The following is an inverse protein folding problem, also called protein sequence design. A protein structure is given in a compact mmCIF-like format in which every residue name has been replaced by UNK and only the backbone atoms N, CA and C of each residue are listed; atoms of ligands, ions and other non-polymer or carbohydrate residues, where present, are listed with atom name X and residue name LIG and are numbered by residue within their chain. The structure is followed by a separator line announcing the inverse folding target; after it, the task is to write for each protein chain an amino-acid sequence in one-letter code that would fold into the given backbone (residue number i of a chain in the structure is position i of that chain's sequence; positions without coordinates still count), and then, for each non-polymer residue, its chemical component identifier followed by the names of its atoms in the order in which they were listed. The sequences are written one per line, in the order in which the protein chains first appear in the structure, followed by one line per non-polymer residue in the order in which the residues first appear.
data_IF_975226885919
#
_entry.id   IF_975226885919
#
_cell.length_a   1.000
_cell.length_b   1.000
_cell.length_c   1.000
_cell.angle_alpha   90.00
_cell.angle_beta   90.00
_cell.angle_gamma   90.00
#
_symmetry.space_group_name_H-M   'P 1'
#
loop_
_entity.id
_entity.type
_entity.pdbx_description
1 polymer ?
#
# COMPACT_ATOMS: atom_id res chain seq x y z
N UNK A 1 -15.24 15.78 7.53
CA UNK A 1 -16.48 16.83 7.86
C UNK A 1 -17.53 17.34 7.08
N UNK A 2 -18.77 16.99 7.13
CA UNK A 2 -19.33 18.08 6.49
C UNK A 2 -19.59 19.33 6.07
N UNK A 3 -20.27 19.73 5.05
CA UNK A 3 -19.86 20.86 4.51
C UNK A 3 -20.73 22.14 5.64
N UNK A 4 -21.24 21.68 6.35
CA UNK A 4 -21.74 22.69 7.48
C UNK A 4 -21.00 22.54 8.69
N UNK A 5 -20.49 21.36 8.92
CA UNK A 5 -19.42 21.72 10.00
C UNK A 5 -18.11 22.96 9.70
N UNK A 6 -17.61 22.67 8.08
CA UNK A 6 -16.96 23.61 7.77
C UNK A 6 -17.03 24.62 7.87
N UNK A 7 -18.45 24.89 7.54
CA UNK A 7 -18.76 26.51 7.14
C UNK A 7 -19.09 27.03 8.92
N UNK A 8 -19.39 26.00 9.81
CA UNK A 8 -19.06 26.33 11.23
C UNK A 8 -17.58 27.18 12.05
N UNK A 9 -16.52 26.05 11.39
CA UNK A 9 -15.21 26.14 11.47
C UNK A 9 -14.69 27.01 11.02
N UNK A 10 -14.88 27.96 9.30
CA UNK A 10 -14.51 28.85 8.64
C UNK A 10 -15.07 30.15 9.72
N UNK A 11 -16.40 29.98 10.24
CA UNK A 11 -16.95 31.48 11.19
C UNK A 11 -16.35 31.61 12.33
N UNK A 12 -15.80 30.43 12.96
CA UNK A 12 -14.88 30.50 14.03
C UNK A 12 -14.25 30.96 14.04
N UNK A 13 -13.03 30.48 13.04
CA UNK A 13 -11.77 30.80 12.36
C UNK A 13 -11.71 32.68 11.58
N UNK A 14 -12.55 32.66 11.35
CA UNK A 14 -12.59 34.37 10.89
C UNK A 14 -13.19 34.99 11.52
N UNK A 15 -14.04 34.72 13.26
CA UNK A 15 -13.97 35.80 13.80
C UNK A 15 -13.11 35.84 14.89
N UNK A 16 -12.05 34.93 14.88
CA UNK A 16 -11.05 34.69 15.63
C UNK A 16 -9.60 36.16 15.18
N UNK A 17 -9.83 35.47 13.40
CA UNK A 17 -8.81 36.66 12.98
C UNK A 17 -9.33 37.94 12.65
N UNK A 18 -10.88 38.67 13.05
CA UNK A 18 -11.11 39.71 13.20
C UNK A 18 -11.12 40.31 14.67
N UNK A 19 -10.87 39.83 15.16
CA UNK A 19 -10.49 40.45 16.25
C UNK A 19 -8.61 40.99 16.06
N UNK A 20 -8.97 42.40 15.55
CA UNK A 20 -7.49 43.60 15.63
C UNK A 20 -6.15 43.19 15.71
N UNK A 21 -5.83 41.94 14.43
CA UNK A 21 -4.40 42.48 14.72
C UNK A 21 -4.16 43.26 13.60
N UNK A 22 -3.99 44.93 13.65
CA UNK A 22 -3.52 45.49 12.32
C UNK A 22 -2.13 45.92 12.98
N UNK A 23 -1.48 44.98 13.89
CA UNK A 23 0.02 45.21 14.15
C UNK A 23 0.73 44.46 12.66
N UNK A 24 1.37 45.19 12.13
CA UNK A 24 2.30 44.73 11.40
C UNK A 24 3.35 43.94 11.67
N UNK A 25 3.27 42.47 11.73
CA UNK A 25 4.43 42.00 11.99
C UNK A 25 5.45 42.06 11.10
N UNK A 26 6.38 42.85 11.61
CA UNK A 26 7.43 42.87 10.39
C UNK A 26 8.05 41.49 10.85
N UNK A 27 8.33 40.61 10.13
CA UNK A 27 8.97 38.96 9.88
C UNK A 27 10.34 39.69 10.48
N UNK A 28 10.81 39.23 11.76
CA UNK A 28 12.38 39.78 12.17
C UNK A 28 13.13 38.67 11.18
N UNK A 29 14.29 38.63 11.07
CA UNK A 29 15.34 37.56 10.64
C UNK A 29 15.57 36.62 12.12
N UNK A 30 15.00 37.24 13.09
CA UNK A 30 15.57 36.21 14.33
C UNK A 30 14.36 35.20 14.42
N UNK A 31 13.48 34.66 13.79
CA UNK A 31 12.46 33.97 13.72
C UNK A 31 13.30 32.81 13.38
N UNK A 32 14.12 32.77 11.92
CA UNK A 32 15.32 31.85 11.81
C UNK A 32 16.15 31.48 12.80
N UNK A 33 16.82 32.55 13.59
CA UNK A 33 17.52 31.62 14.38
C UNK A 33 17.28 30.53 15.92
N UNK A 34 15.58 31.21 15.70
CA UNK A 34 15.07 30.12 16.97
C UNK A 34 14.31 29.21 16.58
N UNK A 35 14.38 29.08 15.21
CA UNK A 35 13.96 27.68 14.50
C UNK A 35 15.10 27.14 14.49
N UNK A 36 16.47 26.85 14.39
CA UNK A 36 17.15 26.30 14.55
C UNK A 36 17.38 25.58 15.61
N UNK A 37 17.11 25.77 17.07
CA UNK A 37 17.64 25.63 18.25
C UNK A 37 15.89 24.39 18.49
N UNK A 38 14.94 24.41 17.45
CA UNK A 38 13.77 24.16 18.38
C UNK A 38 13.38 22.98 17.54
N UNK A 39 15.01 22.11 17.25
CA UNK A 39 14.34 20.37 17.16
C UNK A 39 15.12 19.49 17.77
N UNK A 40 14.22 19.41 18.86
CA UNK A 40 14.51 17.63 19.46
C UNK A 40 13.25 16.43 18.89
N UNK A 41 13.94 16.46 17.96
CA UNK A 41 12.52 15.26 16.94
C UNK A 41 12.41 13.88 17.72
N UNK A 42 12.75 14.21 19.40
CA UNK A 42 12.18 13.67 20.20
C UNK A 42 11.94 14.36 21.26
N UNK A 43 10.90 14.39 21.77
CA UNK A 43 10.19 15.02 23.07
C UNK A 43 10.94 14.53 24.40
N UNK A 44 10.60 13.18 24.46
CA UNK A 44 10.96 12.83 25.37
C UNK A 44 11.12 11.09 25.21
N UNK A 45 12.56 10.63 26.16
CA UNK A 45 12.34 9.11 26.28
C UNK A 45 12.24 8.22 27.38
N UNK A 46 11.90 7.31 27.67
CA UNK A 46 11.69 6.29 29.13
C UNK A 46 12.53 5.45 28.61
N UNK A 47 13.65 4.96 29.50
CA UNK A 47 14.57 3.96 29.07
C UNK A 47 13.98 2.72 29.90
N UNK A 48 13.93 1.80 29.19
CA UNK A 48 13.55 0.16 28.87
C UNK A 48 14.22 -0.31 30.58
N UNK A 49 13.14 -1.07 31.37
CA UNK A 49 13.02 -1.62 32.51
C UNK A 49 12.93 -3.19 32.39
N UNK A 50 13.31 -3.97 32.91
CA UNK A 50 12.99 -5.58 32.78
C UNK A 50 11.34 -6.12 31.84
N UNK A 51 10.46 -5.08 32.25
CA UNK A 51 9.15 -4.96 31.73
C UNK A 51 8.72 -3.98 30.73
N UNK A 52 9.34 -3.29 30.41
CA UNK A 52 9.20 -2.25 29.50
C UNK A 52 10.31 -2.01 28.25
N UNK A 53 10.20 -2.02 27.22
CA UNK A 53 11.09 -1.93 25.98
C UNK A 53 11.78 -0.60 26.45
N UNK A 54 12.43 0.37 25.52
CA UNK A 54 12.66 1.95 26.01
C UNK A 54 11.35 2.01 25.25
N UNK A 55 11.27 3.45 25.40
CA UNK A 55 10.30 4.35 24.75
C UNK A 55 10.20 5.80 24.32
N UNK A 56 10.14 5.93 22.94
CA UNK A 56 10.28 7.76 22.83
C UNK A 56 8.82 7.91 22.22
N UNK A 57 8.83 9.24 22.22
CA UNK A 57 7.84 10.53 21.99
C UNK A 57 8.27 11.32 21.39
N UNK A 58 7.53 11.05 20.11
CA UNK A 58 8.41 12.64 18.58
C UNK A 58 6.76 13.13 18.53
N UNK A 59 7.06 14.93 17.77
CA UNK A 59 6.05 15.53 17.16
C UNK A 59 5.85 14.80 15.78
N UNK A 60 4.76 14.83 15.15
CA UNK A 60 4.33 14.34 13.92
C UNK A 60 3.83 15.63 13.55
N UNK A 61 3.94 16.96 13.38
CA UNK A 61 3.33 18.07 13.47
C UNK A 61 2.71 18.29 14.82
N UNK A 62 1.45 19.19 14.08
CA UNK A 62 1.34 20.01 15.74
C UNK A 62 0.18 19.27 15.60
N UNK A 63 -0.82 18.27 15.57
CA UNK A 63 -2.19 17.54 16.05
C UNK A 63 -1.71 16.08 16.07
N UNK A 64 -0.87 15.69 16.12
CA UNK A 64 0.16 14.68 16.48
C UNK A 64 1.19 13.84 16.67
N UNK A 65 1.03 13.23 17.36
CA UNK A 65 2.36 12.21 18.21
C UNK A 65 2.32 11.05 18.57
N UNK A 66 3.53 10.39 18.07
CA UNK A 66 4.05 9.38 17.90
C UNK A 66 4.72 8.49 19.52
N UNK A 67 4.06 7.72 19.64
CA UNK A 67 5.15 6.67 20.42
C UNK A 67 5.45 5.58 20.30
N UNK A 68 6.74 5.28 20.39
CA UNK A 68 7.48 4.64 20.01
C UNK A 68 8.26 3.31 20.68
N UNK A 69 7.77 2.24 20.78
CA UNK A 69 8.61 1.25 21.47
C UNK A 69 9.94 0.26 20.69
N UNK A 70 10.85 -0.22 21.79
CA UNK A 70 11.76 -0.68 21.08
C UNK A 70 12.87 -0.49 20.43
N UNK A 71 13.24 -1.61 19.19
CA UNK A 71 14.10 -1.37 18.12
C UNK A 71 12.94 -1.69 16.88
N UNK A 72 13.67 -1.39 15.51
CA UNK A 72 13.13 -1.34 14.62
C UNK A 72 12.58 -3.19 14.40
N UNK A 73 11.96 -3.98 15.07
CA UNK A 73 11.57 -5.11 14.36
C UNK A 73 10.30 -5.14 14.65
N UNK A 74 10.15 -6.59 13.75
CA UNK A 74 9.06 -7.16 13.92
C UNK A 74 8.67 -8.35 15.14
N UNK A 75 8.22 -7.56 16.27
CA UNK A 75 8.27 -8.16 17.80
C UNK A 75 6.22 -8.17 18.09
N UNK A 76 5.65 -9.02 18.28
CA UNK A 76 4.09 -9.31 18.50
C UNK A 76 4.38 -8.83 20.22
N UNK A 77 5.48 -8.61 20.63
CA UNK A 77 5.43 -8.48 22.40
C UNK A 77 5.35 -6.71 22.57
N UNK A 78 5.62 -6.22 21.53
CA UNK A 78 5.75 -4.66 21.14
C UNK A 78 4.28 -4.13 20.52
N UNK A 79 3.89 -5.09 19.68
CA UNK A 79 2.26 -5.00 19.14
C UNK A 79 1.21 -4.65 20.11
N UNK A 80 1.54 -6.18 21.12
CA UNK A 80 0.77 -5.75 22.09
C UNK A 80 0.54 -4.91 23.16
N UNK A 81 1.81 -4.57 23.42
CA UNK A 81 2.24 -2.94 24.10
C UNK A 81 1.34 -2.35 23.54
N UNK A 82 1.61 -1.79 22.34
CA UNK A 82 0.77 -0.77 21.84
C UNK A 82 -0.87 -0.82 21.83
N UNK A 83 -1.22 -2.33 22.12
CA UNK A 83 -2.34 -2.74 22.31
C UNK A 83 -2.84 -2.26 23.88
N UNK A 84 -1.74 -2.43 24.50
CA UNK A 84 -2.47 -2.17 26.06
C UNK A 84 -2.53 -0.57 26.41
N UNK A 85 -1.35 0.04 25.76
CA UNK A 85 -1.33 1.99 25.59
C UNK A 85 -2.78 2.00 24.76
N UNK A 86 -2.99 1.58 23.89
CA UNK A 86 -4.29 2.27 23.07
C UNK A 86 -5.53 2.12 23.54
N UNK A 87 -5.75 0.66 24.61
CA UNK A 87 -6.56 0.58 25.64
C UNK A 87 -6.77 1.19 27.07
N UNK A 88 -6.21 1.95 27.34
CA UNK A 88 -5.44 3.20 28.77
C UNK A 88 -6.07 3.82 27.90
N UNK A 89 -5.33 4.41 27.07
CA UNK A 89 -5.65 5.85 26.14
C UNK A 89 -7.35 6.42 26.20
N UNK A 90 -7.62 5.27 25.17
CA UNK A 90 -9.76 4.63 25.32
C UNK A 90 -10.19 4.76 26.45
N UNK A 91 -10.26 3.85 27.47
CA UNK A 91 -10.42 3.66 28.67
C UNK A 91 -10.36 5.40 29.07
N UNK A 92 -9.54 6.07 29.87
CA UNK A 92 -9.06 7.51 29.94
C UNK A 92 -9.94 8.20 29.46
N UNK A 93 -10.80 8.18 28.36
CA UNK A 93 -11.94 9.11 27.97
C UNK A 93 -11.18 10.61 27.88
N UNK A 94 -9.80 10.86 27.24
CA UNK A 94 -9.09 12.01 27.44
C UNK A 94 -9.43 12.81 26.21
N UNK A 95 -10.26 13.76 26.53
CA UNK A 95 -11.26 15.31 26.05
C UNK A 95 -9.19 15.67 24.72
N UNK A 96 -9.78 15.83 23.87
CA UNK A 96 -9.28 16.29 22.67
C UNK A 96 -8.51 15.07 22.17
N UNK A 97 -8.76 13.55 22.69
CA UNK A 97 -8.24 12.87 21.74
C UNK A 97 -8.93 12.60 20.16
N UNK A 98 -8.77 12.31 18.97
CA UNK A 98 -9.58 12.25 17.77
C UNK A 98 -9.36 10.89 17.71
N UNK A 99 -8.16 10.48 17.02
CA UNK A 99 -8.17 8.93 16.90
C UNK A 99 -6.44 8.12 16.89
N UNK A 100 -6.77 7.15 16.88
CA UNK A 100 -5.52 6.24 17.87
C UNK A 100 -5.42 5.20 16.20
N UNK A 101 -4.06 5.32 16.16
CA UNK A 101 -3.90 4.51 14.71
C UNK A 101 -2.32 3.88 15.11
N UNK A 102 -2.37 2.30 15.31
CA UNK A 102 -1.67 1.75 15.81
C UNK A 102 -0.90 1.12 14.82
N UNK A 103 0.54 1.18 14.62
CA UNK A 103 1.35 0.41 13.96
C UNK A 103 1.92 -0.86 14.58
N UNK A 104 2.81 -1.21 14.17
CA UNK A 104 3.82 -2.90 15.01
C UNK A 104 4.56 -2.60 15.93
N UNK A 105 5.18 -1.27 16.27
CA UNK A 105 5.51 -1.34 17.18
C UNK A 105 5.42 0.34 18.05
N UNK A 106 4.45 1.15 17.25
CA UNK A 106 4.23 2.30 17.01
C UNK A 106 2.56 2.92 17.53
N UNK A 107 2.40 3.96 18.55
CA UNK A 107 0.91 4.43 18.51
C UNK A 107 1.01 5.70 17.77
N UNK A 108 0.44 6.06 16.87
CA UNK A 108 -0.44 7.61 16.43
C UNK A 108 -1.29 8.46 17.22
N UNK A 109 -0.95 8.85 17.68
CA UNK A 109 -2.40 10.15 18.42
C UNK A 109 -2.44 11.12 17.90
N UNK A 110 -3.51 11.27 17.30
CA UNK A 110 -4.42 12.37 16.67
C UNK A 110 -4.97 13.03 17.99
N UNK A 111 -4.95 14.25 17.72
CA UNK A 111 -5.28 15.37 18.96
C UNK A 111 -5.62 16.70 18.62
N UNK A 112 -6.49 17.19 18.68
CA UNK A 112 -7.21 18.65 19.09
C UNK A 112 -6.32 19.77 19.65
N UNK A 113 -5.27 19.94 19.43
CA UNK A 113 -4.32 21.12 20.01
C UNK A 113 -4.81 21.92 20.48
N UNK A 114 -6.09 22.06 20.40
CA UNK A 114 -6.64 23.77 20.93
C UNK A 114 -7.43 23.58 22.29
N UNK A 115 -7.84 21.73 22.23
CA UNK A 115 -8.29 20.98 23.78
C UNK A 115 -7.05 20.55 24.58
N UNK A 116 -6.66 20.19 23.87
CA UNK A 116 -5.53 19.20 24.44
C UNK A 116 -3.66 19.32 24.20
N UNK A 117 -3.00 20.38 24.85
CA UNK A 117 -1.57 20.93 24.63
C UNK A 117 -0.88 19.50 24.38
N UNK A 118 0.11 19.70 24.06
CA UNK A 118 1.10 18.38 23.56
C UNK A 118 1.70 18.41 24.99
N UNK A 119 2.24 19.12 25.97
CA UNK A 119 2.68 18.80 27.09
C UNK A 119 1.95 17.73 27.69
N UNK A 120 0.81 18.29 27.91
CA UNK A 120 -0.55 18.03 29.05
C UNK A 120 -0.39 16.10 28.53
N UNK A 121 -0.63 16.11 27.17
CA UNK A 121 -0.24 15.01 26.30
C UNK A 121 0.40 13.85 26.32
N UNK A 122 1.91 14.74 26.59
CA UNK A 122 2.93 13.64 27.00
C UNK A 122 3.15 13.24 28.31
N UNK A 123 2.61 13.91 29.34
CA UNK A 123 2.62 13.68 30.64
C UNK A 123 1.46 12.46 31.14
N UNK A 124 0.22 12.80 30.11
CA UNK A 124 -0.35 11.51 30.52
C UNK A 124 0.46 10.05 29.42
N UNK A 125 1.13 9.83 29.21
CA UNK A 125 0.98 8.88 27.95
C UNK A 125 2.39 8.50 28.94
N UNK A 126 3.21 9.45 29.61
CA UNK A 126 4.68 8.99 30.65
C UNK A 126 3.89 8.38 31.91
N UNK A 127 2.38 8.70 32.43
CA UNK A 127 2.00 8.04 33.30
C UNK A 127 1.42 7.25 33.42
N UNK A 128 0.92 6.48 31.82
CA UNK A 128 0.62 5.49 31.31
C UNK A 128 1.42 4.36 31.27
N UNK A 129 2.80 4.78 31.31
CA UNK A 129 3.58 4.00 31.27
C UNK A 129 4.02 3.09 32.82
N UNK A 130 3.34 3.63 33.70
CA UNK A 130 3.54 3.25 35.04
C UNK A 130 2.46 2.44 35.42
N UNK A 131 1.34 2.25 34.91
CA UNK A 131 0.12 1.97 35.12
C UNK A 131 -0.30 0.71 34.03
N UNK A 132 0.35 1.15 32.50
CA UNK A 132 -0.13 -0.23 31.95
C UNK A 132 0.52 -1.74 32.43
N UNK A 133 0.01 -2.52 32.42
CA UNK A 133 0.03 -3.80 32.64
C UNK A 133 1.02 -4.62 31.82
N UNK A 134 1.69 -5.67 32.84
CA UNK A 134 2.89 -7.02 32.34
C UNK A 134 1.96 -7.33 30.93
N UNK A 135 2.22 -7.17 29.48
CA UNK A 135 1.56 -8.07 28.25
C UNK A 135 1.72 -8.95 28.30
N UNK A 136 3.05 -9.89 28.92
CA UNK A 136 3.75 -11.01 28.30
C UNK A 136 2.47 -11.98 28.51
N UNK A 137 1.82 -12.24 29.37
CA UNK A 137 0.32 -12.99 30.06
C UNK A 137 -0.93 -12.50 29.22
N UNK A 138 -0.59 -11.31 28.22
CA UNK A 138 -2.03 -11.00 27.62
C UNK A 138 -2.60 -11.42 26.35
N UNK A 139 -4.07 -11.55 27.05
CA UNK A 139 -4.91 -12.30 26.18
C UNK A 139 -5.19 -11.46 24.92
N UNK A 140 -6.17 -11.41 23.55
CA UNK A 140 -6.83 -10.63 22.81
C UNK A 140 -7.83 -11.74 22.09
N UNK A 141 -9.31 -11.15 21.91
CA UNK A 141 -10.02 -11.81 20.63
C UNK A 141 -8.97 -11.69 19.11
N UNK A 142 -8.94 -12.97 18.56
CA UNK A 142 -8.44 -13.26 17.83
C UNK A 142 -9.23 -14.49 17.33
N UNK A 143 -10.37 -13.44 15.92
CA UNK A 143 -11.10 -14.21 15.08
C UNK A 143 -10.08 -15.54 13.79
N UNK A 144 -10.49 -16.24 13.59
CA UNK A 144 -10.15 -17.34 11.93
C UNK A 144 -10.79 -16.53 10.69
N UNK A 145 -10.42 -15.76 9.78
CA UNK A 145 -10.98 -15.82 9.17
C UNK A 145 -10.61 -16.62 7.58
N UNK A 146 -11.44 -17.23 6.96
CA UNK A 146 -10.88 -18.01 5.84
C UNK A 146 -11.43 -17.15 4.91
N UNK A 147 -10.42 -17.09 3.92
CA UNK A 147 -10.62 -16.16 2.49
C UNK A 147 -10.41 -17.28 1.28
N UNK A 148 -10.77 -16.96 0.38
CA UNK A 148 -11.09 -17.66 -0.99
C UNK A 148 -9.57 -17.05 -1.51
N UNK A 149 -8.72 -17.80 -2.29
CA UNK A 149 -7.36 -17.50 -2.94
C UNK A 149 -7.12 -17.98 -4.63
N UNK A 150 -7.38 -17.44 -5.11
CA UNK A 150 -7.00 -18.26 -6.70
C UNK A 150 -5.37 -17.55 -6.88
N UNK A 151 -4.87 -18.90 -6.86
CA UNK A 151 -3.35 -18.57 -6.89
C UNK A 151 -2.54 -18.13 -8.25
N UNK A 152 -2.19 -17.16 -8.82
CA UNK A 152 -1.59 -16.62 -9.40
C UNK A 152 -2.57 -16.23 -10.85
N UNK A 153 -3.90 -15.44 -10.02
CA UNK A 153 -4.65 -14.86 -10.76
C UNK A 153 -4.56 -14.39 -12.25
N UNK A 154 -5.08 -14.18 -12.96
CA UNK A 154 -4.88 -13.85 -14.82
C UNK A 154 -4.56 -12.13 -14.50
N UNK A 155 -5.51 -11.51 -13.98
CA UNK A 155 -5.47 -10.03 -13.96
C UNK A 155 -4.47 -9.85 -12.51
N UNK A 156 -3.78 -10.15 -11.59
CA UNK A 156 -2.25 -9.93 -11.09
C UNK A 156 -1.41 -10.32 -11.73
N UNK A 157 -1.06 -11.35 -13.15
CA UNK A 157 -0.53 -11.68 -14.45
C UNK A 157 -0.29 -10.63 -15.50
N UNK A 158 -1.45 -9.93 -15.58
CA UNK A 158 -2.19 -8.87 -16.64
C UNK A 158 -1.23 -7.43 -16.28
N UNK A 159 -1.26 -6.97 -14.79
CA UNK A 159 -0.86 -6.06 -13.81
C UNK A 159 0.58 -6.26 -14.08
N UNK A 160 1.41 -7.58 -13.78
CA UNK A 160 2.95 -7.77 -14.19
C UNK A 160 3.59 -7.09 -15.79
N UNK A 161 2.58 -7.85 -16.41
CA UNK A 161 2.87 -7.70 -17.76
C UNK A 161 3.02 -6.50 -18.49
N UNK A 162 1.82 -5.42 -17.49
CA UNK A 162 1.47 -3.99 -17.89
C UNK A 162 2.91 -3.27 -17.52
N UNK A 163 3.25 -3.72 -16.14
CA UNK A 163 4.17 -2.93 -15.37
C UNK A 163 5.75 -3.01 -16.41
N UNK A 164 5.80 -4.29 -16.72
CA UNK A 164 7.18 -4.77 -17.51
C UNK A 164 6.84 -3.46 -19.29
N UNK A 165 5.69 -3.64 -19.58
CA UNK A 165 5.60 -3.06 -20.88
C UNK A 165 5.78 -0.98 -21.26
N UNK A 166 5.37 -0.44 -19.65
CA UNK A 166 4.92 0.68 -19.63
C UNK A 166 5.75 1.51 -18.33
N UNK A 167 6.26 0.25 -17.42
CA UNK A 167 7.31 0.93 -16.18
C UNK A 167 8.44 0.68 -16.50
N UNK A 168 9.15 -0.36 -16.33
CA UNK A 168 10.08 -1.58 -16.12
C UNK A 168 10.44 -2.50 -17.12
N UNK A 169 10.88 -2.67 -17.66
CA UNK A 169 10.85 -4.40 -18.57
C UNK A 169 12.00 -5.08 -17.91
N UNK A 170 13.05 -4.95 -17.48
CA UNK A 170 13.84 -5.48 -16.95
C UNK A 170 14.19 -5.67 -15.10
N UNK A 171 12.98 -5.71 -14.69
CA UNK A 171 12.81 -5.62 -13.25
C UNK A 171 12.95 -7.02 -12.89
N UNK A 172 13.70 -7.23 -11.88
CA UNK A 172 14.09 -8.17 -11.20
C UNK A 172 13.59 -9.49 -10.96
N UNK A 173 12.12 -9.06 -10.30
CA UNK A 173 11.04 -9.36 -10.46
C UNK A 173 10.10 -9.65 -10.62
N UNK A 174 10.12 -9.53 -12.51
CA UNK A 174 9.24 -10.16 -13.44
C UNK A 174 10.12 -11.59 -14.47
N UNK A 175 9.39 -11.69 -15.29
CA UNK A 175 8.12 -11.62 -15.41
C UNK A 175 6.92 -12.75 -13.99
N UNK A 176 7.46 -13.51 -13.11
CA UNK A 176 7.10 -14.28 -12.60
C UNK A 176 7.43 -13.64 -11.07
N UNK A 177 6.61 -13.62 -10.31
CA UNK A 177 6.36 -13.00 -8.92
C UNK A 177 6.73 -14.04 -7.85
N UNK A 178 6.03 -14.68 -8.21
CA UNK A 178 5.75 -16.49 -7.00
C UNK A 178 7.62 -17.24 -7.40
N UNK A 179 8.03 -17.07 -8.80
CA UNK A 179 9.22 -17.30 -8.69
C UNK A 179 10.56 -15.99 -8.18
N UNK A 180 10.53 -14.85 -8.51
CA UNK A 180 11.14 -13.82 -7.57
C UNK A 180 10.76 -14.36 -5.89
N UNK A 181 9.70 -14.58 -5.34
CA UNK A 181 9.55 -14.49 -4.44
C UNK A 181 10.59 -16.14 -3.51
N UNK A 182 10.42 -16.98 -4.28
CA UNK A 182 11.03 -18.49 -3.93
C UNK A 182 12.29 -18.35 -4.14
N UNK A 183 13.11 -17.39 -5.07
CA UNK A 183 14.36 -17.33 -5.08
C UNK A 183 14.24 -16.25 -3.74
N UNK A 184 14.31 -15.25 -3.57
CA UNK A 184 14.92 -14.21 -2.81
C UNK A 184 14.68 -14.87 -1.06
N UNK A 185 13.83 -15.99 -1.19
CA UNK A 185 13.82 -16.50 0.05
C UNK A 185 14.50 -17.72 0.22
N UNK A 186 15.34 -18.65 -0.86
CA UNK A 186 15.91 -19.87 -1.05
C UNK A 186 15.45 -20.73 -0.73
N UNK A 187 14.20 -20.95 -1.38
CA UNK A 187 13.02 -22.05 -1.48
C UNK A 187 13.27 -22.72 -2.79
N UNK A 188 12.78 -24.15 -2.96
CA UNK A 188 13.13 -24.84 -3.35
C UNK A 188 12.73 -25.07 -4.65
N UNK A 189 11.17 -24.67 -4.44
CA UNK A 189 10.02 -24.54 -5.96
C UNK A 189 8.84 -23.59 -5.41
N UNK A 190 8.53 -23.57 -6.18
CA UNK A 190 7.59 -22.38 -6.62
C UNK A 190 6.32 -22.97 -5.78
N UNK A 191 6.20 -24.69 -5.67
CA UNK A 191 5.47 -25.18 -4.70
C UNK A 191 5.44 -25.17 -3.21
N UNK A 192 6.62 -25.04 -3.14
CA UNK A 192 7.18 -24.57 -1.15
C UNK A 192 6.80 -23.10 -0.89
N UNK A 193 6.56 -21.94 -1.96
CA UNK A 193 6.15 -21.02 -1.58
C UNK A 193 4.27 -21.17 -1.63
N UNK A 194 3.73 -21.61 -2.52
CA UNK A 194 2.33 -21.78 -2.39
C UNK A 194 1.91 -22.77 -1.26
N UNK A 195 2.93 -23.84 -0.80
CA UNK A 195 2.69 -24.47 0.47
C UNK A 195 2.61 -23.77 1.81
N UNK A 196 3.51 -22.73 1.85
CA UNK A 196 3.62 -21.62 2.64
C UNK A 196 2.49 -20.50 2.73
N UNK A 197 1.75 -20.46 1.64
CA UNK A 197 1.26 -18.96 1.84
C UNK A 197 -0.33 -19.69 2.07
N UNK A 198 -0.48 -21.07 1.84
CA UNK A 198 -1.89 -21.74 1.78
C UNK A 198 -1.84 -22.55 4.00
N UNK A 199 -0.60 -22.64 4.20
CA UNK A 199 -0.71 -23.05 5.43
C UNK A 199 -0.86 -22.13 6.53
N UNK A 200 -0.13 -20.84 6.42
CA UNK A 200 -0.09 -20.23 7.35
C UNK A 200 -1.16 -19.32 7.56
N UNK A 201 -1.46 -18.67 9.24
CA UNK A 201 -2.02 -18.06 9.76
C UNK A 201 -1.44 -16.42 9.96
N UNK A 202 -1.97 -15.52 8.94
CA UNK A 202 -1.22 -14.12 9.13
C UNK A 202 -2.37 -13.56 9.78
N UNK A 203 -1.62 -13.08 11.30
CA UNK A 203 -1.87 -11.81 12.04
C UNK A 203 -2.12 -10.66 11.28
N UNK A 204 -3.20 -9.97 11.54
CA UNK A 204 -3.91 -8.83 11.50
C UNK A 204 -3.22 -7.51 11.94
N UNK A 205 -2.26 -7.19 12.23
CA UNK A 205 -1.51 -6.04 12.58
C UNK A 205 -1.57 -4.81 12.82
N UNK A 206 -2.22 -4.26 11.30
CA UNK A 206 -3.23 -2.98 11.04
C UNK A 206 -3.88 -3.50 10.05
N UNK A 207 -4.80 -2.16 9.89
CA UNK A 207 -5.78 -1.99 8.73
C UNK A 207 -5.58 -0.49 8.36
N UNK A 208 -5.76 -0.42 6.80
CA UNK A 208 -5.81 0.67 6.41
C UNK A 208 -4.43 1.34 6.07
N UNK A 209 -3.57 0.33 5.69
CA UNK A 209 -2.00 0.27 5.04
C UNK A 209 -1.68 1.67 3.79
N UNK A 210 -2.81 1.53 2.88
CA UNK A 210 -2.75 2.87 1.74
C UNK A 210 -4.07 2.64 1.69
N UNK A 211 -5.49 1.61 1.49
CA UNK A 211 -6.60 1.68 1.74
C UNK A 211 -7.38 1.60 2.96
N UNK A 212 -8.31 1.76 2.93
CA UNK A 212 -9.68 1.56 4.07
C UNK A 212 -9.62 0.04 4.22
N UNK A 213 -9.51 -0.17 5.36
CA UNK A 213 -9.60 -1.76 5.65
C UNK A 213 -8.71 -2.31 5.44
N UNK A 214 -7.79 -2.14 4.31
CA UNK A 214 -6.48 -3.20 3.67
C UNK A 214 -5.93 -3.77 5.41
N UNK A 215 -5.52 -4.86 5.11
CA UNK A 215 -4.96 -5.31 6.09
C UNK A 215 -3.15 -5.58 5.91
N UNK A 216 -2.42 -4.92 7.04
CA UNK A 216 -0.95 -5.15 7.42
C UNK A 216 -0.72 -6.59 8.29
N UNK A 217 -0.61 -7.53 7.18
CA UNK A 217 -0.75 -8.89 7.91
C UNK A 217 0.43 -9.42 8.20
N UNK A 218 0.90 -10.68 9.16
CA UNK A 218 2.36 -10.93 9.17
C UNK A 218 1.96 -12.68 9.56
N UNK A 219 3.28 -13.46 9.07
CA UNK A 219 2.60 -15.06 9.95
C UNK A 219 3.14 -15.34 11.03
N UNK A 220 2.12 -15.59 12.07
CA UNK A 220 2.86 -15.84 13.49
C UNK A 220 4.04 -16.76 13.25
N UNK A 221 3.97 -17.70 13.10
CA UNK A 221 5.01 -18.63 12.79
C UNK A 221 6.28 -18.05 11.65
N UNK A 222 7.56 -17.43 12.20
CA UNK A 222 8.90 -16.68 11.85
C UNK A 222 9.16 -17.49 10.35
N UNK A 223 8.67 -18.80 10.45
CA UNK A 223 9.63 -19.71 9.24
C UNK A 223 8.43 -19.62 8.18
N UNK A 224 7.20 -19.15 8.27
CA UNK A 224 6.29 -18.77 7.20
C UNK A 224 6.20 -16.93 6.60
N UNK A 225 7.21 -16.74 7.00
CA UNK A 225 7.64 -14.83 7.09
C UNK A 225 8.75 -14.77 6.17
N UNK A 226 7.64 -14.86 4.84
CA UNK A 226 8.22 -14.45 2.87
C UNK A 226 8.42 -13.45 3.09
N UNK A 227 9.71 -13.17 2.52
CA UNK A 227 10.40 -11.45 2.64
C UNK A 227 10.46 -11.13 1.12
N UNK A 228 10.28 -9.98 0.78
CA UNK A 228 10.63 -9.28 -0.77
C UNK A 228 11.12 -8.33 -0.85
N UNK A 229 11.75 -7.65 -1.70
CA UNK A 229 11.55 -6.04 -2.05
C UNK A 229 10.19 -6.26 -2.67
N UNK A 230 10.11 -4.48 -2.68
CA UNK A 230 8.59 -3.84 -3.56
C UNK A 230 8.93 -3.27 -5.19
N UNK A 231 7.90 -3.46 -5.56
CA UNK A 231 8.14 -2.92 -6.92
C UNK A 231 8.96 -1.65 -6.83
N UNK A 232 10.01 -1.56 -8.03
CA UNK A 232 10.43 -0.09 -8.09
C UNK A 232 11.24 0.34 -8.91
N UNK A 233 10.30 1.28 -9.72
CA UNK A 233 9.20 2.28 -9.39
C UNK A 233 7.92 1.44 -9.48
N UNK A 234 7.08 2.06 -8.42
CA UNK A 234 5.80 1.03 -7.93
C UNK A 234 5.00 0.70 -9.22
N UNK A 235 3.76 -0.52 -9.24
CA UNK A 235 2.93 -0.29 -10.76
C UNK A 235 2.39 0.74 -10.54
N UNK A 236 1.93 0.98 -11.53
CA UNK A 236 0.61 2.13 -11.95
C UNK A 236 -0.61 1.52 -11.97
N UNK A 237 -1.01 0.26 -12.16
CA UNK A 237 -2.19 -0.30 -11.33
C UNK A 237 -2.16 -2.06 -11.35
N UNK A 238 -2.98 -1.83 -10.07
CA UNK A 238 -2.71 -3.38 -9.38
C UNK A 238 -4.59 -3.41 -9.27
N UNK A 239 -4.96 -5.03 -9.26
CA UNK A 239 -6.19 -5.16 -9.39
C UNK A 239 -6.97 -5.04 -8.21
N UNK A 240 -8.00 -4.79 -7.49
CA UNK A 240 -8.52 -5.11 -6.61
C UNK A 240 -8.79 -6.18 -5.71
N UNK A 241 -8.46 -6.64 -4.70
CA UNK A 241 -8.44 -7.80 -3.57
C UNK A 241 -7.40 -8.51 -4.39
N UNK A 242 -6.16 -7.56 -5.49
CA UNK A 242 -4.96 -8.35 -5.42
C UNK A 242 -3.90 -8.62 -4.52
N UNK A 243 -4.15 -9.89 -3.71
CA UNK A 243 -2.78 -10.43 -2.70
C UNK A 243 -1.23 -10.34 -2.85
N UNK A 244 -0.97 -9.68 -1.79
CA UNK A 244 0.87 -9.59 -1.94
C UNK A 244 1.29 -9.52 -0.73
N UNK A 245 2.93 -10.19 -1.10
CA UNK A 245 3.54 -9.54 0.14
C UNK A 245 5.03 -8.81 -0.61
N UNK A 246 4.92 -8.00 0.72
CA UNK A 246 6.32 -6.74 0.48
C UNK A 246 6.84 -6.74 1.89
N UNK A 247 8.11 -6.63 2.08
CA UNK A 247 9.15 -6.76 3.13
C UNK A 247 8.58 -7.81 4.12
N UNK A 248 8.08 -8.22 4.89
CA UNK A 248 7.50 -9.46 5.74
C UNK A 248 6.43 -9.40 6.02
N UNK A 249 5.73 -8.25 5.50
CA UNK A 249 4.06 -8.35 5.40
C UNK A 249 3.45 -8.90 4.39
N UNK A 250 2.28 -9.54 4.49
CA UNK A 250 1.08 -9.62 3.48
C UNK A 250 -0.14 -8.50 3.43
N UNK A 251 -0.46 -8.30 2.07
CA UNK A 251 -1.49 -7.16 2.51
C UNK A 251 -2.14 -7.87 1.14
N UNK A 252 -3.67 -7.37 1.26
CA UNK A 252 -4.91 -7.47 0.39
C UNK A 252 -5.21 -5.61 0.19
N UNK A 253 -5.25 -5.64 -1.22
CA UNK A 253 -5.38 -4.20 -1.87
C UNK A 253 -7.07 -4.21 -1.99
N UNK A 254 -7.20 -2.87 -1.64
CA UNK A 254 -8.80 -3.03 -1.29
C UNK A 254 -9.61 -2.59 -2.01
N UNK A 255 -8.78 -1.64 -2.99
CA UNK A 255 -9.25 -1.25 -4.49
C UNK A 255 -8.34 -1.22 -5.42
N UNK A 256 -8.68 -1.03 -6.33
CA UNK A 256 -7.61 -0.61 -7.97
C UNK A 256 -6.77 0.71 -7.41
N UNK A 257 -5.57 0.50 -8.21
CA UNK A 257 -4.52 1.12 -8.04
C UNK A 257 -3.09 1.12 -7.83
N UNK A 258 -2.14 2.35 -7.27
CA UNK A 258 -0.57 2.41 -7.39
C UNK A 258 -0.55 1.14 -6.24
N UNK A 259 0.74 0.01 -6.59
CA UNK A 259 1.01 -1.05 -5.88
C UNK A 259 2.22 -1.34 -5.92
N UNK A 260 3.01 -2.24 -4.75
CA UNK A 260 4.62 -2.40 -4.87
C UNK A 260 4.91 -3.95 -4.74
N UNK A 261 3.96 -4.63 -4.04
CA UNK A 261 4.22 -6.06 -3.47
C UNK A 261 4.02 -6.89 -4.72
N UNK A 262 4.84 -7.66 -4.49
CA UNK A 262 5.14 -9.40 -4.90
C UNK A 262 3.89 -9.56 -5.12
N UNK A 263 2.68 -10.08 -6.43
CA UNK A 263 1.60 -10.89 -6.29
C UNK A 263 2.41 -12.50 -5.38
N UNK A 264 0.80 -13.14 -5.29
CA UNK A 264 0.41 -14.32 -4.89
C UNK A 264 -0.72 -14.61 -5.15
N UNK A 265 -1.57 -13.94 -5.59
CA UNK A 265 -3.19 -14.27 -6.04
C UNK A 265 -4.08 -13.13 -5.96
N UNK A 266 -5.97 -13.32 -6.52
CA UNK A 266 -6.26 -12.63 -5.53
C UNK A 266 -7.30 -13.10 -4.94
N UNK A 267 -8.10 -12.41 -4.14
CA UNK A 267 -9.34 -13.10 -3.02
C UNK A 267 -10.31 -12.17 -3.15
N UNK A 268 -10.87 -12.06 -2.14
CA UNK A 268 -12.32 -11.51 -2.11
C UNK A 268 -12.59 -9.87 -1.47
N UNK A 269 -13.77 -9.05 -1.67
CA UNK A 269 -13.81 -7.94 -0.61
C UNK A 269 -13.54 -7.68 0.85
N UNK A 270 -12.72 -6.98 1.00
CA UNK A 270 -12.39 -6.45 1.98
C UNK A 270 -13.04 -5.46 2.46
N UNK A 271 -13.64 -4.80 2.03
CA UNK A 271 -14.37 -3.55 1.97
C UNK A 271 -15.26 -2.66 1.24
N UNK A 272 -16.36 -2.27 1.81
CA UNK A 272 -17.16 -1.49 1.05
C UNK A 272 -17.89 -0.39 1.57
N UNK A 273 -18.10 0.95 0.66
CA UNK A 273 -17.93 2.29 1.51
C UNK A 273 -19.70 2.32 1.35
N UNK A 274 -20.61 1.54 0.33
CA UNK A 274 -22.05 1.71 -0.51
C UNK A 274 -22.55 0.65 -0.16
N UNK A 275 -22.35 -0.61 0.38
CA UNK A 275 -22.52 -1.70 0.48
C UNK A 275 -23.00 -2.46 2.29
N UNK A 276 -23.44 -2.20 2.77
CA UNK A 276 -23.53 -2.99 3.87
C UNK A 276 -24.01 -4.50 3.90
N UNK A 277 -22.29 -5.54 4.25
CA UNK A 277 -22.26 -6.36 3.93
C UNK A 277 -22.28 -7.19 5.57
N UNK A 278 -23.40 -8.86 5.47
CA UNK A 278 -23.68 -9.11 6.80
C UNK A 278 -22.42 -9.20 7.75
N UNK A 279 -21.72 -9.52 6.83
CA UNK A 279 -19.58 -9.50 7.65
C UNK A 279 -19.40 -8.82 7.97
N UNK A 280 -19.95 -6.95 7.70
CA UNK A 280 -18.90 -5.92 7.88
C UNK A 280 -20.09 -5.52 9.80
N UNK A 281 -19.34 -5.87 10.44
CA UNK A 281 -19.67 -5.86 11.80
C UNK A 281 -19.36 -4.37 12.10
N UNK A 282 -20.79 -4.19 13.25
CA UNK A 282 -20.12 -3.41 14.15
C UNK A 282 -20.44 -1.70 13.29
N UNK A 283 -21.10 -1.92 12.27
CA UNK A 283 -21.42 -0.75 10.65
C UNK A 283 -20.28 -0.05 10.32
N UNK A 284 -19.00 -0.92 10.47
CA UNK A 284 -18.04 -0.79 9.68
C UNK A 284 -17.85 -1.05 8.26
N UNK A 285 -17.30 -0.51 7.72
CA UNK A 285 -16.86 -0.54 5.74
C UNK A 285 -16.04 -1.54 5.57
N UNK A 286 -15.95 -2.09 6.73
CA UNK A 286 -14.67 -3.03 6.35
C UNK A 286 -14.72 -4.81 7.47
N UNK A 287 -14.10 -5.62 6.61
CA UNK A 287 -13.86 -6.94 7.27
C UNK A 287 -13.37 -7.38 8.57
N UNK A 288 -12.09 -6.93 8.17
CA UNK A 288 -11.30 -7.60 9.60
C UNK A 288 -10.61 -6.60 10.53
N UNK A 289 -10.04 -7.38 11.29
CA UNK A 289 -10.06 -6.56 13.00
C UNK A 289 -8.72 -6.59 13.42
N UNK A 290 -7.90 -5.59 14.04
CA UNK A 290 -6.77 -6.03 14.48
C UNK A 290 -6.90 -7.33 15.53
N UNK A 291 -6.24 -8.27 15.22
CA UNK A 291 -5.44 -10.05 15.97
C UNK A 291 -6.43 -10.71 15.12
N UNK A 292 -7.22 -10.52 13.89
CA UNK A 292 -7.69 -11.88 13.21
C UNK A 292 -6.51 -12.16 12.75
N UNK A 293 -6.76 -13.57 12.27
CA UNK A 293 -6.05 -14.29 11.31
C UNK A 293 -6.60 -14.29 9.92
N UNK A 294 -5.79 -14.48 9.30
CA UNK A 294 -6.47 -14.27 8.11
C UNK A 294 -5.89 -15.98 7.63
N UNK A 295 -6.52 -16.89 6.75
CA UNK A 295 -6.13 -18.38 6.86
C UNK A 295 -6.54 -18.25 5.00
N UNK A 296 -6.07 -18.57 3.95
CA UNK A 296 -5.98 -18.86 3.20
C UNK A 296 -6.49 -20.36 2.36
N UNK A 297 -7.49 -20.48 2.01
CA UNK A 297 -7.91 -21.46 1.12
C UNK A 297 -8.30 -21.53 -0.56
N UNK A 298 -7.45 -22.63 -1.64
CA UNK A 298 -7.43 -22.95 -2.44
C UNK A 298 -8.84 -22.58 -3.41
N UNK A 299 -9.04 -21.72 -4.33
CA UNK A 299 -10.15 -21.75 -5.54
C UNK A 299 -9.45 -20.85 -6.98
N UNK A 300 -10.41 -21.68 -8.01
CA UNK A 300 -9.70 -21.54 -9.24
C UNK A 300 -10.25 -20.25 -9.20
N UNK A 301 -9.80 -19.81 -10.51
CA UNK A 301 -10.38 -18.03 -10.83
C UNK A 301 -12.07 -18.11 -11.04
N UNK A 302 -12.59 -18.88 -12.30
CA UNK A 302 -13.68 -18.81 -11.86
C UNK A 302 -14.67 -18.79 -10.68
N UNK A 303 -14.20 -19.86 -9.37
CA UNK A 303 -14.80 -19.73 -8.42
C UNK A 303 -14.51 -18.68 -8.02
N UNK A 304 -13.40 -18.12 -7.61
CA UNK A 304 -13.61 -16.59 -6.89
C UNK A 304 -14.17 -15.58 -7.78
N UNK A 305 -14.31 -15.40 -9.01
CA UNK A 305 -15.05 -14.28 -9.18
C UNK A 305 -16.90 -14.95 -9.00
N UNK A 306 -17.50 -16.39 -9.67
CA UNK A 306 -18.27 -16.73 -8.75
C UNK A 306 -18.89 -15.85 -7.15
N UNK A 307 -17.70 -16.28 -6.05
CA UNK A 307 -17.81 -15.97 -5.23
C UNK A 307 -17.97 -14.17 -4.34
N UNK A 308 -16.84 -13.63 -5.23
CA UNK A 308 -16.93 -12.17 -5.32
C UNK A 308 -18.14 -11.58 -5.35
N UNK A 309 -18.90 -11.62 -6.66
CA UNK A 309 -20.06 -11.68 -6.83
C UNK A 309 -21.27 -11.86 -5.70
N UNK A 310 -21.26 -13.04 -5.51
CA UNK A 310 -21.98 -13.32 -4.26
C UNK A 310 -21.37 -12.75 -2.76
N UNK A 311 -20.31 -12.77 -2.55
CA UNK A 311 -20.15 -11.59 -1.44
C UNK A 311 -20.59 -10.33 -1.68
N UNK A 312 -19.85 -9.58 -2.49
CA UNK A 312 -21.10 -8.46 -2.74
C UNK A 312 -22.61 -7.80 -3.14
N UNK A 313 -22.86 -9.18 -3.38
CA UNK A 313 -24.57 -9.73 -3.00
C UNK A 313 -25.38 -9.71 -1.71
N UNK A 314 -24.47 -10.09 -0.93
CA UNK A 314 -25.06 -10.48 0.81
C UNK A 314 -25.02 -11.86 0.56
N UNK A 315 -25.05 -12.84 -0.54
CA UNK A 315 -25.43 -14.46 -1.12
C UNK A 315 -24.40 -15.14 -0.40
N UNK A 316 -23.18 -14.86 -0.41
CA UNK A 316 -22.02 -15.59 0.12
C UNK A 316 -21.82 -14.91 1.78
N UNK A 317 -21.86 -15.71 2.82
CA UNK A 317 -21.18 -15.61 3.86
C UNK A 317 -19.46 -16.37 3.83
N UNK A 318 -18.60 -15.19 4.52
CA UNK A 318 -17.52 -15.93 4.73
C UNK A 318 -17.56 -17.05 6.47
N UNK A 319 -16.57 -17.86 6.34
CA UNK A 319 -16.42 -19.02 7.41
C UNK A 319 -15.70 -17.98 8.32
N UNK A 320 -15.74 -17.26 9.47
CA UNK A 320 -15.24 -16.62 10.60
C UNK A 320 -15.20 -17.39 11.88
N UNK A 321 -14.21 -17.44 12.45
CA UNK A 321 -14.07 -18.80 13.64
C UNK A 321 -13.53 -17.94 15.24
N UNK A 322 -14.14 -17.68 16.06
CA UNK A 322 -13.91 -17.03 17.32
C UNK A 322 -12.48 -17.84 18.17
N UNK A 323 -11.78 -17.36 18.48
CA UNK A 323 -10.79 -17.30 19.25
C UNK A 323 -9.99 -16.41 19.90
N UNK A 324 -9.02 -16.94 20.78
CA UNK A 324 -7.61 -15.93 21.78
C UNK A 324 -6.42 -16.24 20.99
N UNK A 325 -6.04 -15.13 21.05
CA UNK A 325 -4.39 -15.27 20.96
C UNK A 325 -3.65 -14.65 21.80
N UNK A 326 -2.81 -15.55 23.02
CA UNK A 326 -2.71 -16.41 23.99
C UNK A 326 -0.65 -15.55 23.83
N UNK A 327 -0.13 -13.83 23.89
CA UNK A 327 1.32 -13.58 23.90
C UNK A 327 2.21 -14.66 24.74
N UNK A 328 1.79 -15.19 25.79
CA UNK A 328 2.99 -16.14 26.30
C UNK A 328 2.74 -17.28 25.72
N UNK A 329 1.75 -18.32 25.04
CA UNK A 329 1.57 -19.16 24.14
C UNK A 329 2.24 -19.24 22.97
N UNK A 330 2.49 -17.87 22.30
CA UNK A 330 3.38 -17.59 21.44
C UNK A 330 4.77 -17.34 21.46
N UNK A 331 4.82 -17.17 22.82
CA UNK A 331 6.47 -16.59 22.88
C UNK A 331 7.17 -18.04 23.53
N UNK A 332 5.84 -18.87 24.23
CA UNK A 332 6.69 -20.31 24.40
C UNK A 332 6.88 -21.08 23.19
N UNK A 333 6.23 -21.36 22.22
CA UNK A 333 6.47 -21.36 21.31
C UNK A 333 7.30 -20.92 20.32
N UNK A 334 8.11 -19.72 20.25
CA UNK A 334 8.93 -19.05 19.80
C UNK A 334 10.06 -19.38 20.31
N UNK A 335 10.64 -19.60 21.62
CA UNK A 335 11.32 -20.49 22.24
C UNK A 335 11.91 -22.28 22.12
N UNK A 336 10.45 -22.24 22.00
CA UNK A 336 10.78 -24.20 21.42
C UNK A 336 11.05 -24.31 19.87
N UNK A 337 10.61 -23.57 18.87
CA UNK A 337 11.48 -23.69 18.05
C UNK A 337 12.39 -22.83 17.02
N UNK A 338 13.22 -22.15 18.50
CA UNK A 338 14.11 -21.24 18.29
C UNK A 338 15.39 -21.30 17.59
N UNK A 339 15.72 -22.62 17.30
CA UNK A 339 16.88 -23.07 16.57
C UNK A 339 16.28 -23.41 15.12
N UNK A 340 15.75 -23.87 15.15
CA UNK A 340 14.65 -24.03 12.81
C UNK A 340 14.17 -22.64 12.53
N UNK A 341 13.57 -21.91 13.72
CA UNK A 341 13.77 -20.31 12.90
C UNK A 341 15.12 -19.57 12.93
N UNK A 342 15.76 -19.51 13.15
CA UNK A 342 17.04 -19.05 12.97
C UNK A 342 18.14 -19.78 12.31
N UNK A 343 17.53 -20.85 12.03
CA UNK A 343 18.25 -21.80 10.61
C UNK A 343 17.81 -21.13 9.38
N UNK A 344 15.84 -21.13 9.62
CA UNK A 344 15.23 -20.80 8.08
C UNK A 344 15.83 -19.17 8.04
N UNK A 345 15.77 -18.48 8.70
CA UNK A 345 15.82 -16.85 8.57
C UNK A 345 17.37 -16.74 8.48
N UNK A 346 18.73 -17.69 8.73
CA UNK A 346 19.85 -17.46 8.52
C UNK A 346 20.01 -18.21 6.63
N UNK A 347 19.28 -19.12 6.45
CA UNK A 347 19.39 -19.63 4.68
C UNK A 347 18.66 -18.02 3.54
N UNK A 348 17.17 -17.53 4.46
CA UNK A 348 16.77 -16.58 3.84
C UNK A 348 17.78 -15.47 3.30
N UNK A 349 17.91 -14.78 4.74
CA UNK A 349 19.31 -13.71 4.90
C UNK A 349 20.10 -14.14 3.69
N UNK A 350 20.59 -15.23 3.57
CA UNK A 350 21.87 -15.31 2.62
C UNK A 350 21.30 -14.98 1.44
N UNK A 351 20.26 -15.93 0.83
CA UNK A 351 19.47 -16.25 -0.25
C UNK A 351 18.91 -14.10 -0.68
N UNK A 352 18.32 -13.93 0.26
CA UNK A 352 18.18 -12.35 0.24
C UNK A 352 19.71 -11.30 -0.39
N UNK A 353 20.52 -11.39 0.14
CA UNK A 353 22.12 -10.55 -0.14
C UNK A 353 22.43 -11.35 -1.34
N UNK A 354 22.25 -12.80 -1.76
CA UNK A 354 22.76 -12.95 -3.13
C UNK A 354 21.74 -12.37 -4.05
N UNK A 355 21.06 -12.36 -3.85
CA UNK A 355 19.88 -12.18 -5.03
C UNK A 355 19.84 -10.22 -5.19
N UNK A 356 20.14 -9.37 -4.29
CA UNK A 356 20.70 -8.37 -4.33
C UNK A 356 21.93 -8.09 -4.86
N UNK A 357 22.90 -8.49 -4.48
CA UNK A 357 24.49 -8.67 -5.17
C UNK A 357 23.90 -9.17 -6.62
N UNK A 358 23.89 -9.56 -7.08
CA UNK A 358 23.02 -10.17 -8.52
C UNK A 358 22.51 -9.01 -9.65
N UNK A 359 21.60 -8.15 -8.82
CA UNK A 359 21.40 -6.83 -9.25
C UNK A 359 21.75 -5.64 -9.50
N UNK A 360 23.05 -5.91 -8.17
CA UNK A 360 24.11 -4.74 -8.24
C UNK A 360 24.91 -5.20 -8.76
N UNK A 361 25.42 -5.90 -9.40
CA UNK A 361 26.76 -6.71 -10.95
C UNK A 361 25.90 -6.49 -11.86
N UNK A 362 24.72 -6.55 -12.28
CA UNK A 362 23.62 -6.51 -13.41
C UNK A 362 23.05 -5.05 -13.50
N UNK A 363 23.67 -4.09 -12.43
CA UNK A 363 23.05 -2.46 -13.06
C UNK A 363 21.83 -2.69 -12.76
N UNK A 364 20.87 -3.56 -11.95
CA UNK A 364 19.79 -3.59 -11.60
C UNK A 364 19.23 -2.98 -10.67
N UNK A 365 19.94 -2.94 -9.86
CA UNK A 365 19.81 -2.20 -8.28
C UNK A 365 18.72 -0.85 -8.39
N UNK A 366 19.51 -0.28 -8.88
CA UNK A 366 18.86 1.56 -9.43
C UNK A 366 18.17 1.60 -10.55
N UNK A 367 16.82 2.02 -10.79
CA UNK A 367 16.26 2.16 -11.99
C UNK A 367 16.30 3.59 -11.94
N UNK A 368 17.36 3.99 -13.28
CA UNK A 368 16.71 5.60 -13.96
C UNK A 368 16.08 5.63 -14.87
N UNK A 369 14.61 6.08 -14.56
CA UNK A 369 14.04 6.53 -15.84
C UNK A 369 14.89 7.49 -17.09
N UNK A 370 15.19 6.96 -17.90
CA UNK A 370 15.81 7.74 -18.77
C UNK A 370 14.67 8.14 -19.24
N UNK A 371 14.75 9.59 -18.59
CA UNK A 371 14.14 10.81 -19.33
C UNK A 371 14.52 11.27 -20.81
N UNK A 372 14.12 10.17 -21.59
CA UNK A 372 14.09 10.36 -23.02
C UNK A 372 13.98 11.63 -23.65
N UNK A 373 15.14 12.34 -23.39
CA UNK A 373 15.56 13.40 -24.22
C UNK A 373 15.71 13.32 -25.65
N UNK A 374 15.16 11.99 -25.89
CA UNK A 374 15.26 11.45 -27.61
C UNK A 374 14.42 12.31 -28.10
N UNK A 375 14.91 13.83 -28.73
CA UNK A 375 14.44 14.77 -29.98
C UNK A 375 14.12 13.71 -30.87
N UNK A 376 12.87 13.09 -30.84
CA UNK A 376 12.24 12.67 -32.40
C UNK A 376 11.98 14.17 -33.09
N UNK A 377 12.99 14.02 -34.23
CA UNK A 377 13.11 14.59 -35.26
C UNK A 377 11.73 14.63 -35.99
N UNK A 378 10.69 15.22 -35.77
CA UNK A 378 9.19 15.32 -36.28
C UNK A 378 9.76 15.96 -38.13
N UNK A 379 10.90 15.86 -38.51
CA UNK A 379 10.88 16.47 -39.35
C UNK A 379 10.60 16.08 -41.19
N UNK A 380 10.76 14.54 -40.72
CA UNK A 380 10.38 13.52 -42.10
C UNK A 380 9.37 12.69 -41.70
N UNK A 381 7.97 13.03 -41.00
CA UNK A 381 6.86 12.50 -41.03
C UNK A 381 5.90 13.54 -42.23
N UNK A 382 5.64 12.52 -42.97
CA UNK A 382 5.16 12.81 -44.40
C UNK A 382 3.94 12.62 -44.24
N UNK A 383 3.15 14.06 -43.76
CA UNK A 383 1.45 13.67 -44.01
C UNK A 383 0.79 13.98 -45.18
N UNK A 384 -0.13 13.03 -45.44
CA UNK A 384 -0.99 12.55 -47.23
C UNK A 384 -1.52 13.67 -47.82
N UNK A 385 -1.59 14.26 -48.99
CA UNK A 385 -2.18 15.36 -49.32
C UNK A 385 -3.94 15.11 -48.49
N UNK A 386 -4.23 15.53 -48.54
CA UNK A 386 -5.69 15.94 -47.81
C UNK A 386 -6.23 14.71 -46.82
N UNK A 387 -4.60 14.48 -46.14
CA UNK A 387 -4.51 13.69 -44.76
C UNK A 387 -4.23 14.63 -44.12
N UNK A 388 -4.12 14.15 -42.48
CA UNK A 388 -3.97 14.37 -41.33
C UNK A 388 -3.03 13.64 -40.50
N UNK A 389 -2.68 14.36 -39.23
CA UNK A 389 -1.81 13.52 -38.16
C UNK A 389 -2.71 13.87 -36.99
N UNK A 390 -2.39 12.28 -36.61
CA UNK A 390 -3.03 12.35 -34.64
C UNK A 390 -2.01 12.30 -33.62
N UNK A 391 -1.75 13.65 -33.15
CA UNK A 391 -0.95 13.46 -32.10
C UNK A 391 -1.40 13.14 -30.64
N UNK A 392 -0.31 13.45 -30.03
CA UNK A 392 -0.80 12.69 -28.75
C UNK A 392 -1.35 14.30 -27.59
N UNK A 393 -2.26 14.14 -27.01
CA UNK A 393 -2.98 15.26 -26.60
C UNK A 393 -2.22 15.40 -24.99
N UNK A 394 -1.41 14.53 -24.49
CA UNK A 394 -0.60 14.37 -23.36
C UNK A 394 0.82 13.16 -23.40
N UNK A 395 1.63 13.93 -22.34
CA UNK A 395 2.57 12.81 -22.25
C UNK A 395 1.98 11.77 -21.81
N UNK A 396 2.55 10.38 -21.50
CA UNK A 396 2.49 9.28 -21.84
C UNK A 396 2.82 8.23 -22.41
N UNK A 397 2.71 6.62 -21.89
CA UNK A 397 3.30 5.75 -22.30
C UNK A 397 2.28 4.79 -23.07
N UNK A 398 2.68 4.49 -24.65
CA UNK A 398 1.34 3.79 -25.28
C UNK A 398 1.35 2.11 -24.71
N UNK A 399 0.02 1.99 -24.53
CA UNK A 399 -0.53 0.96 -23.93
C UNK A 399 -1.11 -0.02 -25.04
N UNK A 400 -1.87 0.37 -25.73
CA UNK A 400 -2.20 -0.63 -27.07
C UNK A 400 -2.44 0.18 -27.87
N UNK A 401 -2.31 -0.41 -29.13
CA UNK A 401 -2.41 0.43 -30.51
C UNK A 401 -3.43 -0.68 -30.98
N UNK A 402 -4.76 -0.25 -31.37
CA UNK A 402 -5.96 -0.94 -31.75
C UNK A 402 -6.07 -1.05 -33.22
N UNK A 403 -5.63 -0.56 -34.06
CA UNK A 403 -5.46 -0.41 -35.94
C UNK A 403 -4.06 -0.85 -36.42
N UNK A 404 -4.13 -1.42 -37.49
CA UNK A 404 -2.98 -1.59 -38.21
C UNK A 404 -2.69 -0.43 -39.75
N UNK A 405 -2.02 -0.35 -40.12
CA UNK A 405 -1.60 0.59 -41.13
C UNK A 405 -2.31 -0.17 -42.30
N UNK A 406 -2.79 0.32 -43.10
CA UNK A 406 -4.32 0.35 -44.52
C UNK A 406 -5.59 0.09 -43.94
N UNK A 407 -5.69 0.35 -42.67
CA UNK A 407 -6.86 0.10 -42.04
C UNK A 407 -8.10 1.31 -42.41
N UNK A 408 -8.92 1.00 -42.82
CA UNK A 408 -9.98 2.26 -42.51
C UNK A 408 -10.59 2.22 -41.67
N UNK A 409 -10.37 2.94 -40.71
CA UNK A 409 -11.06 3.59 -39.35
C UNK A 409 -12.53 4.73 -39.21
N UNK A 410 -13.47 4.60 -38.39
CA UNK A 410 -15.04 5.36 -38.54
C UNK A 410 -14.13 6.40 -37.47
N UNK A 411 -14.89 7.69 -37.83
CA UNK A 411 -15.06 8.75 -36.83
C UNK A 411 -15.38 8.45 -35.27
N UNK A 412 -14.33 8.19 -34.61
CA UNK A 412 -14.61 8.21 -32.95
C UNK A 412 -13.47 6.99 -32.61
N UNK A 413 -13.12 6.46 -33.62
CA UNK A 413 -12.70 4.19 -33.27
C UNK A 413 -11.26 5.33 -32.85
N UNK A 414 -11.23 4.16 -31.68
CA UNK A 414 -10.22 3.84 -31.05
C UNK A 414 -9.05 3.49 -31.68
N UNK A 415 -7.92 4.59 -31.93
CA UNK A 415 -6.68 3.98 -32.65
C UNK A 415 -5.36 3.28 -31.53
N UNK A 416 -5.66 4.09 -30.49
CA UNK A 416 -4.39 3.64 -30.00
C UNK A 416 -4.90 4.19 -28.08
N UNK A 417 -4.37 3.32 -27.28
CA UNK A 417 -4.63 3.99 -25.53
C UNK A 417 -3.45 4.20 -25.38
N UNK A 418 -3.06 5.50 -24.96
CA UNK A 418 -2.05 5.86 -23.53
C UNK A 418 -2.49 5.78 -22.58
N UNK A 419 -1.49 5.20 -21.78
CA UNK A 419 -1.65 5.58 -20.52
C UNK A 419 -0.64 6.47 -19.86
N UNK A 420 -1.44 7.62 -18.99
CA UNK A 420 -0.77 8.80 -18.24
C UNK A 420 -1.39 9.00 -17.22
N UNK A 421 -0.64 9.70 -15.93
CA UNK A 421 -1.09 9.47 -14.71
C UNK A 421 -2.09 8.52 -14.22
N UNK A 422 -1.87 7.20 -14.76
CA UNK A 422 -2.84 5.87 -14.12
C UNK A 422 -4.17 5.75 -14.61
N UNK A 423 -4.32 6.58 -15.85
CA UNK A 423 -5.23 6.86 -16.15
C UNK A 423 -5.07 6.47 -17.96
N UNK A 424 -6.00 5.36 -18.55
CA UNK A 424 -6.13 5.05 -19.72
C UNK A 424 -6.92 5.45 -20.64
N UNK A 425 -5.99 6.66 -21.59
CA UNK A 425 -6.98 7.49 -22.22
C UNK A 425 -6.99 7.24 -23.85
N UNK A 426 -8.10 7.22 -24.60
CA UNK A 426 -7.80 6.65 -25.80
C UNK A 426 -7.71 7.54 -27.07
N UNK A 427 -6.72 7.51 -27.19
CA UNK A 427 -6.64 8.35 -28.90
C UNK A 427 -7.50 7.63 -30.33
N UNK A 428 -8.32 8.68 -30.18
CA UNK A 428 -9.63 8.44 -31.28
C UNK A 428 -9.11 9.29 -32.59
N UNK A 429 -9.84 8.35 -33.89
CA UNK A 429 -9.48 9.18 -35.02
C UNK A 429 -10.79 10.62 -35.54
N UNK A 430 -10.30 11.44 -36.23
CA UNK A 430 -10.95 12.31 -36.00
C UNK A 430 -12.11 12.52 -36.86
N UNK A 431 -11.92 11.76 -37.73
CA UNK A 431 -13.18 11.31 -39.14
C UNK A 431 -13.19 10.18 -39.94
N UNK A 432 -13.92 9.72 -40.58
CA UNK A 432 -13.57 8.43 -41.61
C UNK A 432 -12.31 8.41 -42.41
N UNK A 433 -11.23 8.02 -42.12
CA UNK A 433 -10.45 8.17 -42.77
C UNK A 433 -9.39 6.25 -42.73
N UNK A 434 -8.29 6.46 -43.61
CA UNK A 434 -7.19 5.26 -43.56
C UNK A 434 -6.08 5.36 -42.83
N UNK A 435 -5.77 4.62 -42.14
CA UNK A 435 -4.32 4.74 -41.28
C UNK A 435 -3.54 4.90 -42.59
N UNK A 436 -2.69 5.62 -42.52
CA UNK A 436 -1.52 5.56 -43.57
C UNK A 436 -0.23 5.00 -43.10
N UNK A 437 0.56 5.81 -41.65
CA UNK A 437 1.62 5.20 -41.14
C UNK A 437 1.03 5.44 -39.63
N UNK A 438 1.85 4.07 -38.45
CA UNK A 438 1.66 4.08 -37.22
C UNK A 438 3.03 4.75 -37.31
N UNK A 439 3.38 5.85 -36.35
CA UNK A 439 4.79 6.35 -36.21
C UNK A 439 5.37 5.61 -34.66
N UNK A 440 4.81 5.10 -33.66
CA UNK A 440 4.63 4.54 -32.78
C UNK A 440 4.86 3.21 -32.45
N UNK A 441 5.16 2.28 -31.49
CA UNK A 441 4.90 1.13 -30.84
C UNK A 441 4.68 1.42 -29.28
N UNK A 442 4.34 -0.32 -28.61
CA UNK A 442 3.47 -0.96 -27.93
C UNK A 442 4.22 -0.68 -27.14
N UNK A 443 4.41 0.26 -25.45
CA UNK A 443 4.92 0.15 -24.46
C UNK A 443 6.30 1.69 -24.84
N UNK A 444 5.80 2.15 -25.64
CA UNK A 444 6.71 3.30 -25.98
C UNK A 444 6.24 5.18 -25.62
N UNK A 445 7.02 5.59 -24.36
CA UNK A 445 6.96 6.38 -24.11
C UNK A 445 6.73 7.86 -25.43
N UNK A 446 5.42 8.33 -25.34
CA UNK A 446 5.35 9.83 -25.94
C UNK A 446 5.33 11.26 -25.31
N UNK A 447 5.38 11.69 -25.55
CA UNK A 447 5.19 13.59 -25.42
C UNK A 447 3.54 14.22 -26.12
N UNK A 448 3.69 15.56 -25.56
CA UNK A 448 2.61 16.00 -26.11
C UNK A 448 2.73 16.90 -27.47
N UNK A 449 1.95 16.59 -28.24
CA UNK A 449 2.25 17.29 -29.73
C UNK A 449 3.31 16.37 -30.31
N UNK A 450 3.13 14.82 -30.19
CA UNK A 450 3.98 14.22 -31.25
C UNK A 450 3.02 13.34 -31.54
N UNK A 451 3.17 13.08 -33.41
CA UNK A 451 2.60 12.36 -33.89
C UNK A 451 2.61 11.12 -33.53
N UNK A 452 1.38 10.58 -33.52
CA UNK A 452 1.47 9.10 -33.53
C UNK A 452 1.13 8.01 -34.45
N UNK A 453 -0.19 8.85 -35.06
CA UNK A 453 -0.78 8.33 -36.56
C UNK A 453 -0.56 9.77 -37.77
N UNK A 454 -0.46 8.98 -38.65
CA UNK A 454 -0.74 9.60 -40.25
C UNK A 454 -2.17 9.30 -40.73
N UNK A 455 -2.83 10.07 -41.13
CA UNK A 455 -4.06 9.47 -41.68
C UNK A 455 -4.63 10.07 -43.18
N UNK A 456 -5.03 9.44 -44.56
CA UNK A 456 -4.90 9.27 -45.59
C UNK A 456 -7.05 9.73 -45.90
N UNK A 457 -7.02 10.28 -46.65
CA UNK A 457 -9.08 10.36 -46.72
C UNK A 457 -9.07 8.86 -47.31
N UNK A 458 -10.26 8.80 -47.22
CA UNK A 458 -11.13 7.10 -47.72
C UNK A 458 -11.13 7.46 -49.49
N UNK A 459 -10.42 7.35 -50.33
CA UNK A 459 -11.12 7.36 -51.98
C UNK A 459 -12.42 6.65 -52.06
#
# INVERSE_FOLDING_TARGET
ISYDQAQVLNQKYSAALTADTTENVEFSPSFHAEMETLSDAVLATLKGESARPDVSYRPAGNSYLLVEYGELVLDLNLRFRIHALMQWVKDQSIEGIIDLTPGIRSLQIHFDSLVLDQKHLLALLQQAESELPDVTAMEVPSRTVYLPLAWEDSQTQLATERYMQTVRPDAPWCPDNVEFIRRINGLDSKQAVKDIVFSTNYLVMGLGDVYLGAPVATPLDPRHRLVTTKYNPARTWTPENAVGIGGAYMCVYGMEGPGGYQFVGRTTQMWSRYRKNPDFEQGKPWLLRFFDQIKFYEVSETELMQMREDFKAGRLKLRVEDGVLNLKEYNDFLIENAASISSFKAVQQANFEDERRRWHEAGLAEHVSESLDTVLDDSEIQIPEGGCAVESHMPGSIWKIECTSGEIVEEGATLAVIEAMKIEIPIIAPERMKVETITIEKGQTVKTGQVLFTLAPVA
#
